data_IF_427280808789
#
_entry.id   IF_427280808789
#
_cell.length_a   1.000
_cell.length_b   1.000
_cell.length_c   1.000
_cell.angle_alpha   90.00
_cell.angle_beta   90.00
_cell.angle_gamma   90.00
#
_symmetry.space_group_name_H-M   'P 1'
#
loop_
_entity.id
_entity.type
_entity.pdbx_description
1 polymer ?
#
# COMPACT_ATOMS: atom_id res chain seq x y z
N UNK A 1 -10.96 25.63 -16.65
CA UNK A 1 -9.65 25.00 -16.92
C UNK A 1 -8.64 25.86 -16.33
N UNK A 2 -8.30 27.43 -15.83
CA UNK A 2 -7.83 27.67 -15.24
C UNK A 2 -7.95 28.19 -13.40
N UNK A 3 -8.73 27.86 -13.36
CA UNK A 3 -9.12 28.28 -11.88
C UNK A 3 -9.13 27.20 -11.29
N UNK A 4 -9.13 26.09 -11.83
CA UNK A 4 -9.27 24.54 -10.98
C UNK A 4 -7.63 24.38 -10.78
N UNK A 5 -6.68 24.70 -11.12
CA UNK A 5 -5.04 24.58 -11.19
C UNK A 5 -4.13 25.51 -9.95
N UNK A 6 -5.00 26.79 -9.94
CA UNK A 6 -5.01 27.45 -8.95
C UNK A 6 -4.92 26.92 -7.68
N UNK A 7 -6.34 26.53 -7.18
CA UNK A 7 -7.04 26.19 -6.15
C UNK A 7 -6.06 24.92 -5.76
N UNK A 8 -5.68 23.88 -6.26
CA UNK A 8 -5.02 22.55 -6.17
C UNK A 8 -3.82 22.82 -5.87
N UNK A 9 -3.43 24.04 -5.88
CA UNK A 9 -2.14 24.78 -5.28
C UNK A 9 -2.03 24.96 -4.35
N UNK A 10 -3.35 25.81 -3.89
CA UNK A 10 -4.14 26.60 -2.03
C UNK A 10 -4.01 25.48 -1.06
N UNK A 11 -4.80 24.42 -1.68
CA UNK A 11 -5.26 23.51 -1.13
C UNK A 11 -4.04 22.33 -0.50
N UNK A 12 -2.67 22.11 -1.25
CA UNK A 12 -1.47 21.42 -1.02
C UNK A 12 -0.85 22.16 -0.34
N UNK A 13 -0.72 23.63 -0.34
CA UNK A 13 -0.12 24.35 1.01
C UNK A 13 -0.70 24.61 2.09
N UNK A 14 -2.09 24.62 2.00
CA UNK A 14 -2.82 24.56 3.25
C UNK A 14 -2.76 23.48 4.33
N UNK A 15 -3.01 22.24 3.55
CA UNK A 15 -3.13 21.01 4.36
C UNK A 15 -1.06 20.76 4.24
N UNK A 16 -0.07 21.16 3.65
CA UNK A 16 1.03 21.23 4.39
C UNK A 16 1.29 22.24 5.48
N UNK A 17 0.73 23.41 5.36
CA UNK A 17 0.79 24.22 6.44
C UNK A 17 0.42 22.99 7.68
N UNK A 18 -1.42 23.22 7.60
CA UNK A 18 -1.47 22.57 8.69
C UNK A 18 -1.15 21.32 9.03
N UNK A 19 -0.20 20.19 8.23
CA UNK A 19 0.69 19.38 9.14
C UNK A 19 1.86 19.66 9.49
N UNK A 20 2.29 21.04 9.32
CA UNK A 20 3.56 21.41 9.77
C UNK A 20 2.98 21.74 11.05
N UNK A 21 2.06 22.93 11.19
CA UNK A 21 1.46 23.45 12.96
C UNK A 21 1.26 22.12 13.73
N UNK A 22 0.41 20.90 13.00
CA UNK A 22 0.30 19.90 13.80
C UNK A 22 1.68 18.86 14.51
N UNK A 23 2.73 19.58 14.07
CA UNK A 23 3.99 18.99 14.70
C UNK A 23 4.52 17.71 14.00
N UNK A 24 5.73 17.06 14.90
CA UNK A 24 6.63 15.71 14.13
C UNK A 24 5.79 15.01 13.43
N UNK A 25 4.55 14.58 14.27
CA UNK A 25 3.75 13.51 13.93
C UNK A 25 2.72 13.82 12.28
N UNK A 26 2.65 14.94 11.52
CA UNK A 26 2.10 15.50 10.15
C UNK A 26 3.06 14.59 9.70
N UNK A 27 4.35 14.68 9.62
CA UNK A 27 5.29 14.79 8.39
C UNK A 27 5.33 12.98 8.32
N UNK A 28 5.30 12.13 9.50
CA UNK A 28 4.61 10.80 9.38
C UNK A 28 3.45 10.36 8.10
N UNK A 29 2.77 11.29 8.01
CA UNK A 29 1.63 10.87 6.95
C UNK A 29 2.12 11.06 5.66
N UNK A 30 2.61 11.91 5.21
CA UNK A 30 2.72 12.07 4.09
C UNK A 30 3.74 11.56 2.79
N UNK A 31 2.62 10.61 2.04
CA UNK A 31 3.29 9.84 1.11
C UNK A 31 3.54 10.61 0.08
N UNK A 32 4.90 9.49 0.02
CA UNK A 32 5.26 10.00 -2.00
C UNK A 32 3.89 10.32 -3.06
N UNK A 33 3.58 10.89 -3.46
CA UNK A 33 2.75 11.55 -4.50
C UNK A 33 3.11 10.76 -5.78
N UNK A 34 4.44 10.10 -6.61
CA UNK A 34 4.52 9.41 -7.40
C UNK A 34 4.41 8.16 -6.93
N UNK A 35 4.49 7.58 -5.53
CA UNK A 35 4.37 6.24 -4.84
C UNK A 35 2.51 5.79 -5.06
N UNK A 36 2.07 7.07 -4.65
CA UNK A 36 0.71 7.09 -4.55
C UNK A 36 0.30 6.70 -6.11
N UNK A 37 0.25 8.04 -6.94
CA UNK A 37 0.18 7.55 -8.25
C UNK A 37 0.47 5.93 -8.84
N UNK A 38 1.45 5.61 -8.38
CA UNK A 38 2.06 4.28 -9.38
C UNK A 38 1.27 3.23 -8.73
N UNK A 39 0.62 2.94 -6.92
CA UNK A 39 -0.15 2.38 -6.89
C UNK A 39 -1.61 2.59 -7.05
N UNK A 40 -2.22 3.73 -7.59
CA UNK A 40 -3.29 3.84 -8.27
C UNK A 40 -3.17 3.21 -9.10
N UNK A 41 -2.32 3.50 -10.06
CA UNK A 41 -2.48 3.09 -11.50
C UNK A 41 -2.43 1.70 -11.74
N UNK A 42 -2.07 0.62 -10.76
CA UNK A 42 -1.57 -0.58 -10.43
C UNK A 42 -3.03 -1.17 -9.99
N UNK A 43 -3.73 -0.49 -8.85
CA UNK A 43 -4.85 -1.16 -8.71
C UNK A 43 -6.02 -0.66 -10.11
N UNK A 44 -6.15 0.32 -10.52
CA UNK A 44 -7.00 0.68 -11.55
C UNK A 44 -8.16 0.56 -11.19
N UNK A 45 -8.63 1.96 -10.64
CA UNK A 45 -9.85 1.89 -9.85
C UNK A 45 -11.27 1.60 -11.02
N UNK A 46 -12.40 1.88 -10.45
CA UNK A 46 -12.99 1.36 -11.87
C UNK A 46 -14.56 2.35 -11.34
N UNK A 47 -15.38 3.01 -12.33
CA UNK A 47 -16.29 3.57 -11.91
C UNK A 47 -17.70 2.60 -10.92
N UNK A 48 -17.97 3.28 -9.94
CA UNK A 48 -19.32 2.08 -9.14
C UNK A 48 -18.23 1.52 -8.13
N UNK A 49 -17.53 1.38 -8.27
CA UNK A 49 -16.18 1.01 -7.25
C UNK A 49 -15.98 1.45 -5.45
N UNK A 50 -15.60 0.50 -4.65
CA UNK A 50 -15.54 1.11 -2.88
C UNK A 50 -13.75 1.46 -2.91
N UNK A 51 -13.47 2.57 -2.63
CA UNK A 51 -12.04 2.42 -2.20
C UNK A 51 -12.01 3.02 -0.71
N UNK A 52 -11.05 2.16 -0.17
CA UNK A 52 -11.21 2.27 1.55
C UNK A 52 -9.50 2.26 1.92
N UNK A 53 -9.32 3.53 2.35
CA UNK A 53 -7.91 3.33 2.74
C UNK A 53 -7.78 3.72 4.56
N UNK A 54 -7.50 2.40 5.47
CA UNK A 54 -7.73 2.30 7.15
C UNK A 54 -6.64 3.03 7.59
N UNK A 55 -5.71 3.96 7.13
CA UNK A 55 -5.17 4.52 7.86
C UNK A 55 -4.54 6.15 6.56
N UNK A 56 -5.30 6.81 6.66
CA UNK A 56 -5.97 7.39 5.44
C UNK A 56 -5.44 8.61 5.91
N UNK A 57 -4.82 8.80 6.89
CA UNK A 57 -4.16 10.16 6.78
C UNK A 57 -4.80 11.69 6.72
N UNK A 58 -4.32 12.74 5.48
CA UNK A 58 -5.05 13.13 5.25
C UNK A 58 -5.62 13.27 3.83
N UNK A 59 -6.11 11.97 3.96
CA UNK A 59 -6.87 11.32 2.34
C UNK A 59 -6.24 11.69 1.26
N UNK A 60 -4.92 12.22 1.08
CA UNK A 60 -4.02 12.12 -0.52
C UNK A 60 -4.35 11.17 -1.15
N UNK A 61 -3.72 9.96 -0.48
CA UNK A 61 -4.44 8.30 -1.61
C UNK A 61 -4.78 8.28 -1.80
N UNK A 62 -6.67 8.83 -1.34
CA UNK A 62 -7.77 8.71 -1.41
C UNK A 62 -8.12 9.15 -2.90
N UNK A 63 -7.22 10.54 -2.61
CA UNK A 63 -7.51 11.51 -3.38
C UNK A 63 -7.20 11.39 -5.15
N UNK A 64 -5.40 10.24 -4.81
CA UNK A 64 -5.11 10.15 -6.33
C UNK A 64 -5.88 9.11 -6.79
N UNK A 65 -6.49 7.85 -6.51
CA UNK A 65 -7.62 6.99 -6.92
C UNK A 65 -8.31 7.45 -7.95
N UNK A 66 -9.18 9.00 -7.29
CA UNK A 66 -9.97 9.44 -8.05
C UNK A 66 -9.19 10.78 -8.88
N UNK A 67 -8.38 10.92 -9.00
CA UNK A 67 -7.32 11.41 -10.31
C UNK A 67 -7.07 10.57 -11.03
N UNK A 68 -6.82 9.57 -11.12
CA UNK A 68 -6.36 8.15 -11.62
C UNK A 68 -7.66 8.32 -13.11
N UNK A 69 -8.90 7.97 -12.23
CA UNK A 69 -10.48 7.95 -13.10
C UNK A 69 -10.60 9.60 -14.18
N UNK A 70 -10.15 10.76 -12.97
CA UNK A 70 -10.51 11.85 -13.97
C UNK A 70 -9.60 11.98 -15.06
N UNK A 71 -8.36 11.59 -15.41
CA UNK A 71 -7.19 11.56 -16.08
C UNK A 71 -7.78 10.86 -17.48
N UNK A 72 -8.68 9.91 -17.07
CA UNK A 72 -8.87 8.90 -17.95
C UNK A 72 -10.06 9.36 -18.56
N UNK A 73 -10.94 10.28 -18.33
CA UNK A 73 -12.19 10.86 -18.18
C UNK A 73 -13.19 10.03 -17.83
N UNK A 74 -12.86 9.13 -17.31
CA UNK A 74 -13.90 8.05 -16.31
C UNK A 74 -15.01 8.34 -15.27
N UNK A 75 -16.34 8.29 -14.91
CA UNK A 75 -16.94 8.49 -14.16
C UNK A 75 -16.72 8.40 -12.57
N UNK A 76 -15.51 9.62 -12.67
CA UNK A 76 -14.86 9.43 -10.77
C UNK A 76 -16.14 9.40 -9.74
N UNK A 77 -17.14 10.50 -9.86
CA UNK A 77 -17.86 10.69 -8.98
C UNK A 77 -18.82 9.80 -8.18
N UNK A 78 -18.96 8.27 -9.33
CA UNK A 78 -19.78 7.00 -9.08
C UNK A 78 -18.93 6.47 -7.51
N UNK A 79 -17.60 6.42 -7.84
CA UNK A 79 -16.74 6.04 -6.65
C UNK A 79 -17.61 6.49 -5.31
N UNK A 80 -17.10 5.42 -4.41
CA UNK A 80 -17.41 5.53 -2.82
C UNK A 80 -15.94 5.36 -2.05
N UNK A 81 -16.11 6.90 -1.54
CA UNK A 81 -14.77 6.80 -0.80
C UNK A 81 -14.82 6.46 1.06
N UNK A 82 -14.03 5.69 1.23
CA UNK A 82 -13.86 5.16 3.19
C UNK A 82 -12.01 5.66 3.86
N UNK A 83 -12.38 6.49 4.55
CA UNK A 83 -11.18 6.55 5.10
C UNK A 83 -11.00 5.91 6.71
N UNK A 84 -10.20 6.10 7.39
CA UNK A 84 -9.81 5.75 8.83
C UNK A 84 -9.05 6.24 9.26
N UNK A 85 -8.48 7.15 10.84
CA UNK A 85 -7.52 8.09 10.74
C UNK A 85 -7.21 7.71 12.45
N UNK A 86 -7.29 7.87 12.65
CA UNK A 86 -6.79 7.75 14.42
C UNK A 86 -7.04 9.02 15.29
N UNK A 87 -6.38 9.71 14.75
CA UNK A 87 -6.16 11.40 14.72
C UNK A 87 -7.32 12.48 14.50
N UNK A 88 -7.73 13.00 15.36
CA UNK A 88 -8.79 13.58 15.06
C UNK A 88 -8.70 14.95 14.59
N UNK A 89 -7.54 15.44 14.55
CA UNK A 89 -7.08 16.64 13.69
C UNK A 89 -6.99 16.17 12.06
N UNK A 90 -6.13 15.55 11.82
CA UNK A 90 -5.78 14.74 10.96
C UNK A 90 -6.70 14.17 9.81
N UNK A 91 -7.95 13.49 10.76
CA UNK A 91 -9.16 13.24 10.12
C UNK A 91 -9.98 14.44 10.15
N UNK A 92 -9.65 15.73 10.16
CA UNK A 92 -10.80 16.44 9.58
C UNK A 92 -9.61 17.18 8.41
N UNK A 93 -8.48 17.09 8.48
CA UNK A 93 -7.95 17.96 7.18
C UNK A 93 -8.38 16.88 5.85
N UNK A 94 -8.93 15.32 6.45
CA UNK A 94 -9.14 14.60 5.55
C UNK A 94 -10.47 14.78 4.48
N UNK A 95 -11.27 15.18 5.34
CA UNK A 95 -12.65 15.76 5.37
C UNK A 95 -12.24 16.47 4.60
N UNK A 96 -11.91 17.59 4.98
CA UNK A 96 -11.52 19.08 3.74
C UNK A 96 -11.14 18.88 2.77
N UNK A 97 -10.36 17.35 2.82
CA UNK A 97 -9.10 17.81 1.26
C UNK A 97 -10.52 16.71 0.70
N UNK A 98 -10.90 15.87 0.73
CA UNK A 98 -11.46 15.72 -0.20
C UNK A 98 -12.73 16.02 -0.76
N UNK A 99 -13.31 17.10 0.74
CA UNK A 99 -14.24 17.79 0.10
C UNK A 99 -13.91 18.92 -1.35
N UNK A 100 -12.99 19.55 -0.91
CA UNK A 100 -11.92 20.81 -1.44
C UNK A 100 -11.71 19.98 -2.85
N UNK A 101 -11.56 18.35 -3.32
CA UNK A 101 -10.96 18.10 -4.52
C UNK A 101 -13.01 17.40 -4.95
N UNK A 102 -14.02 18.11 -4.28
CA UNK A 102 -15.16 18.20 -4.83
C UNK A 102 -15.49 16.68 -4.95
N UNK A 103 -15.28 15.78 -4.27
CA UNK A 103 -15.65 14.22 -3.41
C UNK A 103 -16.62 14.98 -2.64
N UNK A 104 -18.10 14.42 -3.33
CA UNK A 104 -18.96 14.67 -2.22
C UNK A 104 -19.80 13.48 -1.49
N UNK A 105 -19.51 11.97 -2.16
CA UNK A 105 -19.82 10.75 -1.33
C UNK A 105 -18.32 10.56 -0.52
N UNK A 106 -18.05 10.25 0.20
CA UNK A 106 -17.04 10.05 1.45
C UNK A 106 -17.56 9.51 2.79
N UNK A 107 -16.74 8.95 3.51
CA UNK A 107 -17.04 8.73 5.03
C UNK A 107 -15.60 8.18 5.38
N UNK A 108 -15.34 9.27 6.41
CA UNK A 108 -13.85 9.32 7.24
C UNK A 108 -14.14 9.16 8.17
N UNK A 109 -13.82 7.77 9.15
CA UNK A 109 -14.35 8.01 10.79
C UNK A 109 -12.96 8.30 11.01
N UNK A 110 -13.38 8.92 12.50
CA UNK A 110 -11.79 9.03 13.04
C UNK A 110 -11.89 7.90 14.59
N UNK A 111 -10.96 6.69 14.29
CA UNK A 111 -10.91 5.68 15.50
C UNK A 111 -9.45 5.07 14.89
N UNK A 112 -9.43 4.30 16.09
CA UNK A 112 -8.15 3.53 15.61
C UNK A 112 -8.14 2.11 15.22
N UNK A 113 -8.08 1.93 13.97
CA UNK A 113 -8.35 0.72 12.86
C UNK A 113 -8.14 -0.32 13.61
N UNK A 114 -7.30 -1.09 14.72
CA UNK A 114 -6.90 -2.01 15.04
C UNK A 114 -7.66 -2.34 16.13
N UNK A 115 -8.32 -1.58 16.87
CA UNK A 115 -8.96 -1.39 18.18
C UNK A 115 -10.61 -1.67 17.45
N UNK A 116 -11.03 -0.71 16.34
CA UNK A 116 -12.20 0.09 16.67
C UNK A 116 -12.80 0.09 15.04
N UNK A 117 -12.33 -0.61 14.42
CA UNK A 117 -12.79 -0.61 12.92
C UNK A 117 -14.22 0.05 13.01
N UNK A 118 -14.32 1.20 12.17
CA UNK A 118 -15.20 1.85 11.97
C UNK A 118 -16.68 0.87 10.49
N UNK A 119 -15.88 0.77 10.07
CA UNK A 119 -17.18 0.27 8.77
C UNK A 119 -17.21 -1.12 8.58
N UNK A 120 -18.50 -1.36 9.28
CA UNK A 120 -19.11 -2.70 9.42
C UNK A 120 -20.46 -3.10 8.64
N UNK A 121 -20.63 -3.86 8.11
CA UNK A 121 -21.78 -4.99 7.69
C UNK A 121 -22.63 -5.50 8.79
N UNK A 122 -23.83 -4.95 9.85
CA UNK A 122 -24.07 -5.38 10.83
C UNK A 122 -22.92 -5.99 12.07
N UNK A 123 -22.06 -7.50 12.04
CA UNK A 123 -21.10 -7.83 12.97
C UNK A 123 -19.93 -7.98 12.29
N UNK A 124 -19.54 -7.89 10.86
CA UNK A 124 -18.88 -8.08 10.17
C UNK A 124 -18.03 -6.60 9.37
N UNK A 125 -16.75 -6.82 9.09
CA UNK A 125 -15.82 -5.92 8.00
C UNK A 125 -16.75 -5.32 6.73
N UNK A 126 -17.20 -4.46 6.63
CA UNK A 126 -17.20 -3.80 5.16
C UNK A 126 -16.67 -4.30 4.32
N UNK A 127 -16.94 -4.95 3.01
CA UNK A 127 -16.11 -5.11 1.77
C UNK A 127 -15.74 -4.07 0.98
N UNK A 128 -14.47 -4.00 0.63
CA UNK A 128 -14.65 -3.11 -0.80
C UNK A 128 -13.66 -3.45 -1.68
N UNK A 129 -13.90 -3.01 -2.88
CA UNK A 129 -13.21 -3.67 -4.21
C UNK A 129 -11.45 -2.78 -4.46
N UNK A 130 -11.38 -1.84 -3.73
CA UNK A 130 -9.73 -1.37 -3.29
C UNK A 130 -9.80 -0.96 -1.86
N UNK A 131 -8.57 -1.61 -1.25
CA UNK A 131 -7.95 -1.05 -0.19
C UNK A 131 -6.57 -0.67 -0.74
N UNK A 132 -6.08 0.72 -0.56
CA UNK A 132 -4.87 0.82 -0.16
C UNK A 132 -4.57 1.77 0.68
N UNK A 133 -2.93 1.30 1.47
CA UNK A 133 -2.50 2.10 2.33
C UNK A 133 -1.01 2.01 2.83
N UNK A 134 -0.90 3.31 3.66
CA UNK A 134 0.18 3.34 3.76
C UNK A 134 0.13 3.76 5.85
N UNK A 135 0.53 1.93 6.28
CA UNK A 135 0.07 2.19 7.48
C UNK A 135 1.52 2.64 8.30
N UNK A 136 1.27 2.87 9.83
CA UNK A 136 2.26 3.62 10.36
C UNK A 136 3.19 2.25 11.09
N UNK A 137 4.36 2.30 10.61
CA UNK A 137 5.42 1.71 10.67
C UNK A 137 5.82 0.63 12.15
N UNK A 138 5.49 -0.22 12.22
CA UNK A 138 6.71 -1.00 13.06
C UNK A 138 5.90 -0.68 14.86
N UNK A 139 4.96 -0.06 14.81
CA UNK A 139 4.06 0.38 16.26
C UNK A 139 3.85 -0.89 17.53
N UNK A 140 4.73 -0.18 18.27
CA UNK A 140 4.91 -1.20 19.39
C UNK A 140 4.04 -0.89 20.80
N UNK A 141 3.36 0.06 20.51
CA UNK A 141 2.07 0.45 21.77
C UNK A 141 0.93 -0.24 20.94
N UNK A 142 0.50 -1.00 20.86
CA UNK A 142 -1.00 -1.78 20.32
C UNK A 142 -1.42 -2.73 20.88
N UNK A 143 -2.66 -2.96 20.94
CA UNK A 143 -3.69 -3.94 21.93
C UNK A 143 -3.65 -5.37 21.00
N UNK A 144 -2.35 -5.68 21.52
CA UNK A 144 -2.02 -7.27 21.11
C UNK A 144 -2.95 -8.28 21.30
N UNK A 145 -3.56 -8.26 22.62
CA UNK A 145 -4.28 -9.42 23.03
C UNK A 145 -6.21 -8.87 22.62
N UNK A 146 -6.31 -7.93 22.43
CA UNK A 146 -7.42 -7.39 21.60
C UNK A 146 -7.61 -8.19 20.36
N UNK A 147 -6.63 -7.89 19.78
CA UNK A 147 -6.10 -8.87 18.49
C UNK A 147 -5.97 -10.07 18.06
N UNK A 148 -5.70 -10.65 19.44
CA UNK A 148 -5.47 -12.01 19.19
C UNK A 148 -6.92 -12.76 19.34
N UNK A 149 -7.84 -11.85 20.47
CA UNK A 149 -8.81 -12.56 20.40
C UNK A 149 -10.41 -11.74 19.58
N UNK A 150 -9.23 -11.16 18.22
CA UNK A 150 -10.49 -10.82 17.31
C UNK A 150 -11.79 -11.24 16.70
N UNK A 151 -12.55 -10.18 17.00
CA UNK A 151 -14.32 -10.39 17.00
C UNK A 151 -14.31 -10.41 15.49
N UNK A 152 -13.68 -9.63 14.39
CA UNK A 152 -14.19 -9.52 13.09
C UNK A 152 -13.47 -10.69 12.33
N UNK A 153 -12.78 -11.36 12.80
CA UNK A 153 -11.90 -12.34 11.71
C UNK A 153 -10.93 -12.43 11.40
N UNK A 154 -9.89 -10.78 12.24
CA UNK A 154 -8.66 -10.27 11.14
C UNK A 154 -7.28 -11.68 11.50
N UNK A 155 -7.41 -12.24 12.96
CA UNK A 155 -6.31 -12.83 12.88
C UNK A 155 -6.17 -14.10 12.67
N UNK A 156 -6.48 -13.81 11.23
CA UNK A 156 -6.88 -15.36 10.71
C UNK A 156 -5.21 -15.84 9.57
N UNK A 157 -3.73 -15.22 9.58
CA UNK A 157 -2.61 -15.76 9.63
C UNK A 157 -1.71 -15.91 10.88
N UNK A 158 -2.38 -15.17 12.40
CA UNK A 158 -2.18 -15.54 13.58
C UNK A 158 -1.71 -13.77 14.03
N UNK A 159 -0.89 -14.15 15.35
CA UNK A 159 -0.86 -12.67 15.92
C UNK A 159 0.17 -12.20 16.38
N UNK A 160 0.40 -11.07 15.28
CA UNK A 160 1.81 -10.30 15.06
C UNK A 160 2.69 -10.48 16.21
N UNK A 161 3.92 -10.28 16.44
CA UNK A 161 4.43 -9.70 18.03
C UNK A 161 4.15 -8.41 18.55
N UNK A 162 4.34 -8.57 19.50
CA UNK A 162 4.00 -7.22 20.02
C UNK A 162 4.79 -6.03 19.46
N UNK A 163 5.92 -5.78 19.61
CA UNK A 163 6.64 -4.97 18.68
C UNK A 163 6.77 -4.32 17.54
N UNK A 164 5.70 -5.35 16.72
CA UNK A 164 5.45 -4.66 15.56
C UNK A 164 3.96 -4.81 14.91
N UNK A 165 3.00 -3.91 15.07
CA UNK A 165 1.94 -4.53 14.14
C UNK A 165 1.51 -4.04 12.54
N UNK A 166 2.68 -4.34 11.80
CA UNK A 166 2.42 -4.36 10.65
C UNK A 166 1.88 -5.34 9.92
N UNK A 167 1.71 -6.60 10.12
CA UNK A 167 1.04 -7.99 9.96
C UNK A 167 -0.50 -7.83 10.81
N UNK A 168 -0.93 -7.04 11.45
CA UNK A 168 -2.32 -6.60 12.06
C UNK A 168 -3.02 -5.89 11.35
N UNK A 169 -2.63 -4.66 10.81
CA UNK A 169 -2.43 -3.89 9.81
C UNK A 169 -2.78 -4.76 8.26
N UNK A 170 -1.54 -5.70 7.76
CA UNK A 170 -1.96 -6.07 6.84
C UNK A 170 -3.19 -7.19 6.61
N UNK A 171 -3.28 -7.81 8.06
CA UNK A 171 -4.23 -9.00 8.09
C UNK A 171 -5.96 -8.37 7.64
N UNK A 172 -5.66 -6.35 8.56
CA UNK A 172 -7.35 -6.16 8.76
C UNK A 172 -7.51 -5.54 6.72
N UNK A 173 -6.82 -5.22 6.27
CA UNK A 173 -6.77 -4.71 5.15
C UNK A 173 -7.20 -5.92 4.28
N UNK A 174 -6.21 -7.07 4.31
CA UNK A 174 -7.14 -8.67 3.02
C UNK A 174 -8.38 -8.76 3.89
N UNK A 175 -8.61 -8.46 5.37
CA UNK A 175 -9.62 -8.99 5.67
C UNK A 175 -11.15 -7.66 5.41
N UNK A 176 -10.80 -6.81 5.33
CA UNK A 176 -11.60 -6.09 4.13
C UNK A 176 -11.65 -5.54 2.88
N UNK A 177 -11.30 -6.42 1.80
CA UNK A 177 -11.32 -6.85 0.73
C UNK A 177 -12.51 -7.59 0.37
N UNK A 178 -13.15 -7.08 -0.51
CA UNK A 178 -14.15 -7.88 -1.41
C UNK A 178 -13.53 -9.21 -1.80
N UNK A 179 -14.69 -10.02 -1.90
CA UNK A 179 -13.96 -11.73 -2.48
C UNK A 179 -13.62 -11.62 -3.49
N UNK A 180 -14.59 -10.90 -4.24
CA UNK A 180 -14.74 -11.44 -5.85
C UNK A 180 -13.75 -10.03 -6.50
N UNK A 181 -13.99 -8.99 -6.34
CA UNK A 181 -13.34 -7.44 -6.97
C UNK A 181 -12.09 -6.61 -5.90
N UNK A 182 -12.22 -7.72 -4.97
CA UNK A 182 -11.03 -7.05 -3.53
C UNK A 182 -9.85 -7.20 -4.44
N UNK A 183 -9.04 -5.78 -4.51
CA UNK A 183 -8.06 -5.76 -4.43
C UNK A 183 -7.00 -4.69 -3.46
N UNK A 184 -5.52 -4.99 -2.99
CA UNK A 184 -5.07 -3.94 -2.26
C UNK A 184 -3.48 -3.55 -2.88
N UNK A 185 -2.99 -2.36 -2.78
CA UNK A 185 -1.60 -1.95 -2.72
C UNK A 185 -1.26 -1.36 -1.52
N UNK A 186 -0.29 -1.96 -0.47
CA UNK A 186 0.02 -1.85 0.62
C UNK A 186 1.47 -1.09 0.89
N UNK A 187 2.03 0.10 1.14
CA UNK A 187 3.11 0.74 1.47
C UNK A 187 3.66 0.24 2.74
N UNK A 188 4.84 -0.97 3.16
CA UNK A 188 5.56 -1.12 3.95
C UNK A 188 7.43 -1.18 4.11
N UNK A 189 7.70 -1.30 5.23
CA UNK A 189 9.05 -1.24 5.39
C UNK A 189 9.53 -2.42 4.90
N UNK A 190 10.91 -2.76 3.87
CA UNK A 190 11.27 -4.11 3.12
C UNK A 190 11.20 -4.81 4.90
N UNK A 191 11.34 -4.92 5.87
CA UNK A 191 11.33 -5.99 7.05
C UNK A 191 10.02 -6.64 7.00
N UNK A 192 9.17 -6.43 6.56
CA UNK A 192 7.99 -7.46 6.47
C UNK A 192 7.78 -8.35 5.36
N UNK A 193 9.04 -8.52 4.70
CA UNK A 193 9.02 -9.52 3.68
C UNK A 193 9.86 -10.69 4.01
N UNK A 194 11.00 -10.48 5.04
CA UNK A 194 11.79 -11.16 5.82
C UNK A 194 12.28 -11.22 7.09
N UNK A 195 11.66 -10.80 7.94
CA UNK A 195 11.87 -10.77 9.68
C UNK A 195 11.47 -12.20 10.40
N UNK A 196 12.24 -13.04 10.62
CA UNK A 196 12.36 -14.34 11.47
C UNK A 196 10.60 -14.38 12.23
N UNK A 197 10.93 -13.28 13.52
CA UNK A 197 9.97 -12.88 14.10
C UNK A 197 8.44 -13.35 13.45
N UNK A 198 8.20 -12.53 12.28
CA UNK A 198 7.06 -12.86 11.57
C UNK A 198 6.89 -13.78 10.33
N UNK A 199 8.19 -15.24 9.98
CA UNK A 199 8.06 -16.37 9.67
C UNK A 199 6.36 -16.80 9.35
N UNK A 200 5.89 -17.60 10.71
CA UNK A 200 4.79 -18.00 10.65
C UNK A 200 3.49 -17.26 9.75
N UNK A 201 3.27 -15.62 10.11
CA UNK A 201 2.60 -15.05 9.38
C UNK A 201 2.58 -15.22 7.96
N UNK A 202 4.44 -14.86 7.46
CA UNK A 202 4.42 -15.02 5.91
C UNK A 202 4.17 -15.99 5.72
N UNK A 203 4.64 -16.91 5.67
CA UNK A 203 4.30 -18.79 5.32
C UNK A 203 2.75 -18.72 5.07
N UNK A 204 1.97 -18.83 5.72
CA UNK A 204 0.28 -18.85 5.73
C UNK A 204 0.10 -17.21 4.92
N UNK A 205 0.31 -16.46 4.57
CA UNK A 205 0.57 -15.37 3.53
C UNK A 205 0.46 -16.09 2.68
N UNK A 206 1.68 -16.96 2.50
CA UNK A 206 2.35 -17.11 0.77
C UNK A 206 1.04 -18.69 0.20
N UNK A 207 0.87 -19.38 1.61
CA UNK A 207 -0.09 -20.25 0.99
C UNK A 207 -1.31 -20.07 0.75
N UNK A 208 -2.10 -19.25 1.30
CA UNK A 208 -3.32 -18.62 0.71
C UNK A 208 -3.36 -17.83 -0.56
N UNK A 209 -2.25 -17.55 -1.44
CA UNK A 209 -2.20 -17.34 -2.64
C UNK A 209 -2.52 -16.00 -3.15
N UNK A 210 -2.80 -14.96 -2.13
CA UNK A 210 -3.38 -13.60 -2.51
C UNK A 210 -2.30 -12.79 -2.88
N UNK A 211 -0.59 -13.00 -2.60
CA UNK A 211 -0.07 -12.03 -2.78
C UNK A 211 0.20 -12.04 -4.35
N UNK A 212 -0.14 -11.10 -5.26
CA UNK A 212 0.22 -10.71 -6.81
C UNK A 212 1.53 -10.86 -7.11
N UNK A 213 1.97 -9.39 -6.27
CA UNK A 213 3.11 -8.47 -6.74
C UNK A 213 3.97 -8.19 -5.48
N UNK A 214 5.44 -7.87 -5.25
CA UNK A 214 5.96 -7.31 -4.26
C UNK A 214 7.25 -6.46 -4.96
N UNK A 215 7.00 -4.77 -4.74
CA UNK A 215 7.85 -4.26 -5.96
C UNK A 215 9.09 -3.40 -4.67
N UNK A 216 9.79 -3.63 -4.80
CA UNK A 216 10.87 -3.22 -4.17
C UNK A 216 11.31 -1.27 -4.35
N UNK A 217 11.10 -0.36 -3.70
CA UNK A 217 11.28 0.96 -3.75
C UNK A 217 12.61 1.55 -3.33
N UNK A 218 12.97 2.93 -4.17
CA UNK A 218 14.36 3.35 -4.08
C UNK A 218 14.44 3.74 -2.98
N UNK A 219 15.27 4.37 -2.86
CA UNK A 219 15.62 5.06 -1.01
C UNK A 219 15.16 6.33 -1.37
N UNK A 220 14.93 7.03 0.11
CA UNK A 220 14.59 8.56 0.16
C UNK A 220 13.15 9.02 -0.68
N UNK A 221 12.34 7.57 -0.98
CA UNK A 221 10.74 8.15 -1.56
C UNK A 221 10.14 8.38 -0.39
N UNK A 222 10.43 8.43 0.88
CA UNK A 222 9.73 8.49 2.21
C UNK A 222 10.15 9.48 2.75
N UNK A 223 9.82 10.35 3.43
CA UNK A 223 9.91 11.64 4.03
C UNK A 223 10.87 11.07 5.88
N UNK A 224 11.94 11.43 5.63
CA UNK A 224 12.87 11.19 6.70
C UNK A 224 12.91 10.02 7.19
N UNK A 225 12.75 9.05 6.38
CA UNK A 225 13.12 7.92 6.30
C UNK A 225 14.22 7.67 5.04
N UNK A 226 15.67 6.92 5.98
CA UNK A 226 16.15 6.15 4.75
C UNK A 226 16.22 4.42 5.02
N UNK A 227 14.96 4.30 5.48
CA UNK A 227 14.72 2.91 5.03
C UNK A 227 13.76 2.77 3.70
N UNK A 228 14.42 1.81 2.93
CA UNK A 228 13.08 0.85 1.82
C UNK A 228 12.23 0.92 1.99
N UNK A 229 11.30 0.80 1.07
CA UNK A 229 9.90 0.25 1.59
C UNK A 229 9.60 -0.36 -0.01
N UNK A 230 8.47 -1.44 0.21
CA UNK A 230 8.06 -1.69 -0.94
C UNK A 230 6.34 -1.83 -0.91
N UNK A 231 6.13 -1.92 -1.90
CA UNK A 231 4.65 -2.19 -2.36
C UNK A 231 4.14 -3.64 -2.42
N UNK A 232 3.44 -4.04 -1.93
CA UNK A 232 2.73 -5.80 -1.93
C UNK A 232 0.98 -4.94 -2.40
N UNK A 233 1.62 -6.01 -3.62
CA UNK A 233 0.00 -6.38 -4.50
C UNK A 233 -0.85 -7.51 -3.61
N UNK A 234 -1.98 -7.32 -3.22
CA UNK A 234 -2.88 -8.61 -3.29
C UNK A 234 -4.02 -8.51 -3.62
N UNK A 235 -4.67 -9.55 -4.22
CA UNK A 235 -5.84 -9.81 -5.03
C UNK A 235 -6.77 -11.08 -4.30
N UNK A 236 -7.61 -11.03 -3.82
CA UNK A 236 -8.66 -12.12 -3.88
C UNK A 236 -9.08 -13.18 -4.77
N UNK A 237 -8.78 -12.72 -6.14
CA UNK A 237 -9.39 -13.46 -7.25
C UNK A 237 -7.99 -13.03 -8.05
N UNK A 238 -7.02 -13.78 -8.41
CA UNK A 238 -5.98 -13.54 -9.15
C UNK A 238 -6.27 -14.10 -10.60
N UNK A 239 -5.97 -13.43 -11.44
CA UNK A 239 -5.70 -13.94 -12.93
C UNK A 239 -5.29 -15.60 -13.40
N UNK A 240 -6.00 -16.20 -13.91
CA UNK A 240 -5.16 -17.78 -13.76
C UNK A 240 -4.03 -17.56 -14.13
N UNK A 241 -3.57 -17.14 -15.48
CA UNK A 241 -1.65 -17.32 -15.40
C UNK A 241 -1.27 -16.67 -14.31
N UNK A 242 -1.80 -16.04 -12.99
CA UNK A 242 -1.11 -15.50 -11.60
C UNK A 242 -1.17 -16.62 -11.17
N UNK A 243 -2.21 -17.47 -10.82
CA UNK A 243 -2.21 -18.65 -9.97
C UNK A 243 -1.41 -18.94 -9.33
N UNK A 244 -1.05 -19.58 -7.91
CA UNK A 244 0.17 -20.16 -7.68
C UNK A 244 1.86 -19.62 -7.59
N UNK A 245 1.54 -17.80 -8.12
CA UNK A 245 2.71 -17.43 -8.60
C UNK A 245 3.17 -16.03 -7.69
N UNK A 246 3.84 -15.13 -8.04
CA UNK A 246 4.34 -13.83 -7.64
C UNK A 246 5.41 -13.49 -7.81
N UNK A 247 5.28 -12.15 -8.60
CA UNK A 247 5.92 -11.06 -9.37
C UNK A 247 6.82 -10.30 -8.68
N UNK A 248 8.11 -10.41 -8.14
CA UNK A 248 8.91 -9.50 -7.38
C UNK A 248 9.25 -8.38 -8.56
N UNK A 249 9.57 -7.21 -8.51
CA UNK A 249 9.95 -6.02 -9.58
C UNK A 249 11.01 -5.19 -8.10
N UNK A 250 12.54 -5.09 -9.09
CA UNK A 250 13.42 -4.40 -8.31
C UNK A 250 13.51 -3.34 -8.69
N UNK A 251 12.65 -2.08 -8.19
CA UNK A 251 12.35 -1.04 -8.86
C UNK A 251 13.51 0.36 -7.89
N UNK A 252 14.27 -0.54 -7.25
CA UNK A 252 15.29 0.39 -6.72
C UNK A 252 16.08 1.27 -7.64
N UNK A 253 16.30 1.38 -8.57
CA UNK A 253 17.37 2.11 -9.79
C UNK A 253 16.46 3.02 -10.07
N UNK A 254 15.01 2.35 -10.27
CA UNK A 254 13.88 3.47 -10.71
C UNK A 254 13.52 4.75 -10.08
N UNK A 255 14.42 5.62 -9.94
CA UNK A 255 14.33 6.57 -9.29
C UNK A 255 15.27 7.82 -9.43
N UNK A 256 13.96 9.44 -9.39
CA UNK A 256 15.00 10.58 -9.88
C UNK A 256 14.83 11.54 -8.74
N UNK A 257 16.14 12.45 -8.46
CA UNK A 257 16.42 13.26 -7.37
C UNK A 257 16.35 14.70 -8.03
N UNK A 258 15.51 15.86 -7.25
CA UNK A 258 15.37 17.05 -7.49
C UNK A 258 15.30 17.73 -5.74
N UNK A 259 15.92 19.04 -5.78
CA UNK A 259 15.91 19.63 -4.60
C UNK A 259 16.13 18.88 -3.32
N UNK A 260 16.74 17.74 -3.29
CA UNK A 260 16.43 16.30 -2.14
C UNK A 260 15.82 15.22 -2.28
N UNK A 261 14.48 15.90 -2.85
CA UNK A 261 13.80 15.03 -2.50
C UNK A 261 13.66 14.38 -3.89
N UNK A 262 13.34 12.98 -3.60
CA UNK A 262 13.44 11.65 -4.88
C UNK A 262 12.03 11.56 -4.79
N UNK A 263 11.76 10.92 -6.15
CA UNK A 263 10.06 10.73 -6.78
C UNK A 263 10.62 9.86 -7.85
N UNK A 264 9.46 9.33 -8.59
CA UNK A 264 9.34 8.19 -9.60
C UNK A 264 8.82 9.03 -10.86
N UNK A 265 9.37 9.10 -11.84
CA UNK A 265 9.07 9.78 -13.13
C UNK A 265 7.74 8.76 -13.69
N UNK A 266 7.53 9.54 -15.13
CA UNK A 266 6.46 8.79 -15.45
C UNK A 266 6.93 7.58 -16.60
N UNK A 267 7.98 7.82 -16.62
CA UNK A 267 8.77 6.50 -17.54
C UNK A 267 9.15 5.71 -16.74
N UNK A 268 9.47 5.49 -14.86
CA UNK A 268 9.48 4.60 -14.03
C UNK A 268 8.15 3.87 -13.80
N UNK A 269 7.47 4.94 -13.92
CA UNK A 269 5.55 4.37 -13.36
C UNK A 269 5.26 3.44 -14.61
N UNK A 270 5.52 3.80 -15.89
CA UNK A 270 5.30 3.37 -16.75
C UNK A 270 5.94 1.73 -17.14
N UNK A 271 7.08 1.60 -16.67
CA UNK A 271 8.08 0.67 -16.77
C UNK A 271 7.79 -0.59 -15.50
N UNK A 272 7.57 -0.04 -14.32
CA UNK A 272 6.94 -0.74 -12.76
C UNK A 272 5.91 -1.50 -13.71
N UNK A 273 4.75 -0.81 -14.07
CA UNK A 273 3.44 -1.33 -14.58
C UNK A 273 3.40 -2.15 -15.87
N UNK A 274 4.23 -1.84 -16.94
CA UNK A 274 4.41 -2.86 -17.74
C UNK A 274 5.10 -4.36 -17.55
N UNK A 275 5.80 -4.36 -16.06
CA UNK A 275 6.63 -5.38 -15.98
C UNK A 275 5.58 -6.57 -15.33
N UNK A 276 4.56 -5.73 -14.34
CA UNK A 276 3.28 -6.48 -13.58
C UNK A 276 2.43 -6.59 -14.74
N UNK A 277 2.13 -5.68 -15.46
CA UNK A 277 0.94 -6.11 -16.25
C UNK A 277 1.23 -7.19 -17.55
N UNK A 278 2.60 -7.40 -17.73
CA UNK A 278 2.78 -8.69 -19.06
C UNK A 278 3.21 -9.96 -17.52
N UNK A 279 3.44 -9.83 -17.01
CA UNK A 279 3.85 -10.80 -15.68
C UNK A 279 5.03 -11.92 -16.12
N UNK A 280 6.14 -11.47 -16.31
CA UNK A 280 7.06 -11.91 -17.02
C UNK A 280 8.33 -11.89 -16.60
N UNK A 281 9.57 -12.48 -16.71
CA UNK A 281 11.01 -12.31 -16.18
C UNK A 281 11.56 -11.40 -17.11
N UNK A 282 11.82 -10.55 -16.29
CA UNK A 282 13.12 -9.15 -16.86
C UNK A 282 14.33 -9.20 -16.28
N UNK A 283 15.14 -9.56 -16.82
CA UNK A 283 16.48 -9.54 -16.44
C UNK A 283 17.04 -8.50 -15.90
N UNK A 284 17.56 -8.76 -14.53
CA UNK A 284 17.94 -7.75 -13.32
C UNK A 284 16.95 -6.56 -12.62
N UNK A 285 15.49 -6.97 -13.34
CA UNK A 285 14.44 -6.06 -13.04
C UNK A 285 13.09 -6.53 -12.67
N UNK A 286 12.79 -8.24 -13.37
CA UNK A 286 11.67 -8.64 -12.66
C UNK A 286 11.74 -10.18 -12.61
N UNK A 287 11.00 -10.56 -11.77
CA UNK A 287 11.16 -12.23 -11.79
C UNK A 287 9.98 -12.75 -11.07
N UNK A 288 9.54 -13.44 -11.93
CA UNK A 288 8.04 -14.75 -11.34
C UNK A 288 8.66 -15.52 -10.83
N UNK A 289 7.97 -16.08 -9.59
CA UNK A 289 8.42 -16.57 -8.90
C UNK A 289 6.94 -17.99 -8.24
N UNK A 290 7.07 -19.10 -8.35
CA UNK A 290 6.06 -19.76 -7.58
C UNK A 290 6.22 -20.44 -6.48
N UNK A 291 4.70 -20.40 -6.00
CA UNK A 291 4.55 -20.48 -4.29
C UNK A 291 5.50 -21.67 -3.84
N UNK A 292 5.81 -22.57 -4.54
CA UNK A 292 6.35 -23.66 -3.90
C UNK A 292 7.94 -23.25 -3.70
N UNK A 293 8.55 -22.25 -4.87
CA UNK A 293 9.89 -21.85 -4.64
C UNK A 293 10.19 -20.79 -3.17
N UNK A 294 8.77 -20.16 -3.12
CA UNK A 294 9.31 -18.93 -1.95
C UNK A 294 8.84 -19.90 -0.91
N UNK A 295 8.15 -21.17 -0.87
CA UNK A 295 7.72 -21.81 0.56
C UNK A 295 9.26 -22.35 0.55
N UNK A 296 9.97 -22.95 -0.07
CA UNK A 296 11.44 -23.56 0.08
C UNK A 296 12.09 -23.05 0.36
N UNK A 297 11.51 -21.46 0.01
CA UNK A 297 12.62 -20.29 0.54
C UNK A 297 12.20 -20.01 1.86
N UNK A 298 11.69 -20.55 2.74
CA UNK A 298 11.39 -19.92 4.12
C UNK A 298 10.42 -19.03 4.04
N UNK A 299 9.63 -19.31 2.81
CA UNK A 299 8.45 -18.32 2.55
C UNK A 299 8.93 -16.73 2.68
N UNK A 300 10.31 -16.26 2.36
CA UNK A 300 10.99 -14.86 2.19
C UNK A 300 9.94 -14.38 1.00
N UNK A 301 9.34 -13.08 0.87
CA UNK A 301 9.17 -12.39 -0.02
C UNK A 301 10.20 -11.40 -0.40
N UNK A 302 11.11 -11.06 -0.12
CA UNK A 302 12.18 -10.38 -0.42
C UNK A 302 12.70 -10.56 -1.83
N UNK A 303 12.75 -9.42 -2.45
CA UNK A 303 12.96 -9.04 -4.04
C UNK A 303 14.19 -9.28 -4.20
N UNK A 304 15.41 -9.14 -3.40
CA UNK A 304 16.60 -9.89 -3.95
C UNK A 304 16.82 -11.37 -3.65
N UNK A 305 15.86 -11.49 -2.98
CA UNK A 305 16.15 -13.59 -3.04
C UNK A 305 15.80 -14.10 -4.51
N UNK A 306 15.25 -13.05 -5.32
CA UNK A 306 14.12 -13.53 -6.85
C UNK A 306 15.00 -13.40 -7.88
N UNK A 307 14.82 -11.80 -7.81
CA UNK A 307 15.85 -10.55 -8.67
C UNK A 307 17.10 -10.38 -8.77
N UNK A 308 17.99 -10.93 -9.72
CA UNK A 308 19.60 -10.98 -9.82
C UNK A 308 19.62 -9.42 -9.80
N UNK A 309 20.78 -8.76 -9.27
CA UNK A 309 21.83 -7.70 -9.36
C UNK A 309 22.37 -7.73 -9.98
N UNK A 310 22.87 -6.33 -10.87
CA UNK A 310 23.74 -6.26 -11.46
C UNK A 310 24.78 -6.38 -11.16
N UNK A 311 25.85 -7.06 -11.62
CA UNK A 311 27.27 -7.10 -10.77
C UNK A 311 27.66 -7.93 -10.00
N UNK A 312 26.95 -8.82 -9.41
CA UNK A 312 27.12 -9.96 -8.72
C UNK A 312 27.83 -11.22 -9.85
N UNK A 313 29.16 -11.05 -10.03
CA UNK A 313 29.74 -12.11 -10.32
C UNK A 313 29.74 -13.56 -9.48
N UNK A 314 29.15 -14.34 -10.11
CA UNK A 314 29.29 -15.74 -9.61
C UNK A 314 30.91 -15.66 -9.33
N UNK A 315 31.22 -15.68 -7.53
CA UNK A 315 32.65 -15.93 -7.03
C UNK A 315 32.74 -17.69 -7.01
N UNK A 316 33.35 -17.83 -8.53
CA UNK A 316 33.65 -19.37 -8.95
C UNK A 316 34.70 -19.50 -7.67
N UNK A 317 34.35 -20.28 -6.65
CA UNK A 317 35.30 -20.87 -5.62
C UNK A 317 35.87 -21.77 -6.80
N UNK A 318 37.37 -21.44 -6.64
CA UNK A 318 38.13 -22.46 -7.98
C UNK A 318 38.50 -23.56 -6.80
N UNK A 319 38.59 -24.95 -6.23
CA UNK A 319 38.52 -25.83 -5.98
C UNK A 319 40.20 -26.11 -5.33
#
# INVERSE_FOLDING_TARGET
LYIGFQYRRIDEYLVGKFADDAGNTAQEFYTNRTVVQLMAEILQPQPNESIYDPTCGSGGMLVKCLDYLRNKGAEWQSVQVFGQEVNGLTSSIARMNLYLNGVEDFSIACADTLEHPAFLDGSHLRKFDIVLANPPYSIKEWNREKFMNDKWGRNFLGTPPQGRADYAFFQHIIASMDRNTGRCAILFPHGVLFRDEEYELRKKLVEIDIVDCVIGLGPNLFFNASMEACIIICKNRKEDSHKGKVIFIDAKGEVSRKNAESYLENTHIQKIISAYENFEDIEYFAKVADIYDIDNNKSLLSIQSYVKQKGTNEIYILD
#
